data_IF_839217046303
#
_entry.id   IF_839217046303
#
_cell.length_a   1.000
_cell.length_b   1.000
_cell.length_c   1.000
_cell.angle_alpha   90.00
_cell.angle_beta   90.00
_cell.angle_gamma   90.00
#
_symmetry.space_group_name_H-M   'P 1'
#
loop_
_entity.id
_entity.type
_entity.pdbx_description
1 polymer ?
#
# COMPACT_ATOMS: atom_id res chain seq x y z
N UNK A 1 32.67 38.87 -25.40
CA UNK A 1 33.69 40.41 -25.59
C UNK A 1 33.26 41.41 -23.92
N UNK A 2 34.57 41.46 -23.48
CA UNK A 2 34.52 42.73 -22.57
C UNK A 2 34.07 42.60 -20.98
N UNK A 3 35.08 42.12 -20.42
CA UNK A 3 35.31 42.74 -19.07
C UNK A 3 35.23 44.56 -18.93
N UNK A 4 34.89 45.29 -18.36
CA UNK A 4 36.14 45.83 -17.28
C UNK A 4 35.86 45.89 -15.78
N UNK A 5 37.17 45.67 -15.36
CA UNK A 5 36.87 45.88 -13.91
C UNK A 5 37.88 47.40 -13.57
N UNK A 6 37.15 47.93 -12.42
CA UNK A 6 38.48 49.50 -11.39
C UNK A 6 37.68 49.36 -10.05
N UNK A 7 38.62 48.68 -8.99
CA UNK A 7 40.03 49.41 -8.44
C UNK A 7 39.65 50.89 -7.24
N UNK A 8 40.25 50.03 -6.00
CA UNK A 8 40.27 51.53 -5.31
C UNK A 8 40.17 50.73 -3.68
N UNK A 9 41.36 50.58 -3.15
CA UNK A 9 41.98 51.25 -2.19
C UNK A 9 41.64 51.12 -0.63
N UNK A 10 41.88 50.56 0.20
CA UNK A 10 43.29 51.28 1.13
C UNK A 10 43.29 52.22 2.24
N UNK A 11 42.91 51.56 3.47
CA UNK A 11 43.18 52.60 4.61
C UNK A 11 43.50 51.39 6.12
N UNK A 12 44.84 51.56 6.62
CA UNK A 12 45.23 50.94 7.79
C UNK A 12 44.58 51.42 8.89
N UNK A 13 44.79 50.71 9.61
CA UNK A 13 44.71 51.56 10.96
C UNK A 13 45.43 50.16 11.99
N UNK A 14 46.17 50.27 12.88
CA UNK A 14 47.32 49.56 13.15
C UNK A 14 46.82 49.49 14.69
N UNK A 15 47.13 48.77 15.83
CA UNK A 15 46.92 48.65 17.52
C UNK A 15 46.88 47.44 17.95
N UNK A 16 47.43 46.35 17.77
CA UNK A 16 49.01 46.53 19.41
C UNK A 16 48.18 46.14 20.65
N UNK A 17 48.39 44.90 20.96
CA UNK A 17 48.44 44.14 22.04
C UNK A 17 47.78 43.99 23.38
N UNK A 18 47.09 42.37 23.08
CA UNK A 18 47.07 41.79 24.03
C UNK A 18 47.58 40.26 24.38
N UNK A 19 48.38 39.32 24.63
CA UNK A 19 48.11 37.97 24.85
C UNK A 19 47.08 38.10 26.27
N UNK A 20 46.50 36.31 25.72
CA UNK A 20 46.43 35.80 26.74
C UNK A 20 45.75 34.25 26.64
N UNK A 21 46.65 33.34 26.70
CA UNK A 21 46.30 31.90 26.57
C UNK A 21 45.63 31.42 27.92
N UNK A 22 43.52 30.85 27.32
CA UNK A 22 42.96 30.49 28.17
C UNK A 22 41.88 29.47 27.64
N UNK A 23 42.53 27.98 27.26
CA UNK A 23 41.96 26.69 27.55
C UNK A 23 40.46 26.99 27.48
N UNK A 24 40.12 26.28 26.52
CA UNK A 24 39.17 25.25 26.02
C UNK A 24 37.46 25.14 27.49
N UNK A 25 36.85 25.75 26.66
CA UNK A 25 35.24 24.80 26.28
C UNK A 25 34.63 24.44 25.23
N UNK A 26 34.49 24.08 24.48
CA UNK A 26 34.08 23.95 23.23
C UNK A 26 32.68 23.12 24.13
N UNK A 27 31.54 23.26 24.17
CA UNK A 27 30.81 22.43 24.93
C UNK A 27 29.42 22.44 23.87
N UNK A 28 29.87 21.47 22.83
CA UNK A 28 28.87 20.48 22.14
C UNK A 28 28.24 20.00 23.11
N UNK A 29 26.81 20.36 22.72
CA UNK A 29 25.99 19.80 23.34
C UNK A 29 25.49 18.98 22.09
N UNK A 30 25.83 17.78 22.29
CA UNK A 30 25.35 16.24 21.36
C UNK A 30 24.27 16.60 22.08
N UNK A 31 23.16 16.57 21.63
CA UNK A 31 21.51 16.30 21.76
C UNK A 31 21.38 14.69 21.01
N UNK A 32 21.79 14.00 21.36
CA UNK A 32 21.58 12.63 21.21
C UNK A 32 20.47 12.02 21.22
N UNK A 33 19.32 12.72 20.70
CA UNK A 33 17.38 12.24 20.53
C UNK A 33 18.43 10.65 19.95
N UNK A 34 18.73 9.58 20.97
CA UNK A 34 18.47 8.38 20.28
C UNK A 34 16.98 7.94 20.59
N UNK A 35 15.98 8.50 20.15
CA UNK A 35 14.87 7.76 19.94
C UNK A 35 15.08 6.34 19.18
N UNK A 36 15.44 5.20 20.09
CA UNK A 36 15.03 3.98 19.65
C UNK A 36 13.40 3.84 19.42
N UNK A 37 13.11 4.38 18.88
CA UNK A 37 11.48 3.72 18.58
C UNK A 37 11.66 2.39 18.52
N UNK A 38 11.71 1.62 19.28
CA UNK A 38 11.31 -0.18 18.83
C UNK A 38 10.35 0.15 18.99
N UNK A 39 10.00 0.27 17.57
CA UNK A 39 8.84 -0.47 16.55
C UNK A 39 8.95 -2.44 17.24
N UNK A 40 8.23 -2.01 17.79
CA UNK A 40 7.93 -3.70 18.45
C UNK A 40 7.25 -4.39 17.09
N UNK A 41 8.32 -5.77 16.97
CA UNK A 41 7.95 -6.22 15.32
C UNK A 41 6.91 -6.91 16.27
N UNK A 42 5.45 -6.78 15.17
CA UNK A 42 4.72 -7.94 15.49
C UNK A 42 4.67 -9.50 15.44
N UNK A 43 4.80 -10.19 16.26
CA UNK A 43 5.08 -11.39 16.23
C UNK A 43 3.83 -12.48 16.75
N UNK A 44 3.32 -13.16 15.94
CA UNK A 44 2.14 -13.92 15.90
C UNK A 44 2.93 -15.22 15.96
N UNK A 45 2.64 -16.17 16.86
CA UNK A 45 2.90 -17.81 17.17
C UNK A 45 1.76 -18.38 18.35
N UNK A 46 1.16 -19.21 17.56
CA UNK A 46 0.66 -20.37 18.03
C UNK A 46 -1.23 -19.05 18.06
N UNK A 47 -1.02 -18.64 17.54
CA UNK A 47 -2.28 -17.44 17.40
C UNK A 47 -2.67 -16.56 18.62
N UNK A 48 -1.47 -16.55 19.38
CA UNK A 48 -0.60 -15.05 19.70
C UNK A 48 -0.14 -14.07 19.37
N UNK A 49 -0.67 -13.23 18.96
CA UNK A 49 0.26 -12.26 18.79
C UNK A 49 0.70 -11.27 20.36
N UNK A 50 2.30 -10.52 19.59
CA UNK A 50 3.14 -9.92 20.79
C UNK A 50 3.85 -9.29 20.26
N UNK A 51 4.11 -8.08 20.88
CA UNK A 51 4.55 -6.90 20.12
C UNK A 51 3.32 -6.02 19.56
N UNK A 52 3.87 -5.11 18.66
CA UNK A 52 2.68 -3.83 18.13
C UNK A 52 2.22 -4.51 17.01
N UNK A 53 1.17 -5.17 17.18
CA UNK A 53 0.16 -5.50 16.09
C UNK A 53 -0.58 -4.55 15.99
N UNK A 54 -0.99 -3.47 15.99
CA UNK A 54 -1.93 -2.84 15.23
C UNK A 54 -1.61 -2.71 13.58
N UNK A 55 -2.78 -3.18 13.14
CA UNK A 55 -3.52 -3.61 11.95
C UNK A 55 -2.48 -4.68 11.51
N UNK A 56 -2.29 -5.77 12.17
CA UNK A 56 -2.33 -7.28 11.85
C UNK A 56 -2.99 -8.05 12.17
N UNK A 57 -4.09 -8.59 11.28
CA UNK A 57 -5.02 -9.63 11.89
C UNK A 57 -4.16 -10.80 11.84
N UNK A 58 -4.56 -11.40 13.50
CA UNK A 58 -4.61 -12.71 13.82
C UNK A 58 -5.49 -13.17 14.48
N UNK A 59 -5.79 -14.76 13.72
CA UNK A 59 -6.83 -15.57 14.11
C UNK A 59 -7.58 -16.09 13.20
N UNK A 60 -9.09 -16.87 13.58
CA UNK A 60 -9.50 -17.16 11.95
C UNK A 60 -10.00 -15.51 11.38
N UNK A 61 -10.44 -15.85 9.58
CA UNK A 61 -10.23 -15.20 8.92
C UNK A 61 -11.74 -14.94 9.27
N UNK A 62 -11.39 -13.23 9.13
CA UNK A 62 -13.63 -12.92 9.72
C UNK A 62 -13.82 -12.66 8.02
N UNK A 63 -15.57 -12.51 8.39
CA UNK A 63 -15.83 -11.87 7.00
C UNK A 63 -15.87 -9.80 7.44
N UNK A 64 -15.73 -9.80 6.06
CA UNK A 64 -15.81 -7.97 5.62
C UNK A 64 -17.06 -7.85 5.06
N UNK A 65 -17.42 -6.98 5.36
CA UNK A 65 -18.54 -6.35 4.94
C UNK A 65 -18.41 -4.44 4.60
N UNK A 66 -18.09 -3.99 3.72
CA UNK A 66 -17.83 -3.00 3.20
C UNK A 66 -18.61 -2.15 2.90
N UNK A 67 -19.22 -0.76 3.43
CA UNK A 67 -20.06 -0.13 3.36
C UNK A 67 -19.81 1.26 2.67
N UNK A 68 -18.45 1.47 2.92
CA UNK A 68 -17.62 3.06 3.02
C UNK A 68 -16.83 2.47 1.82
N UNK A 69 -16.46 3.72 1.06
CA UNK A 69 -15.08 3.27 -0.07
C UNK A 69 -13.74 3.94 0.67
N UNK A 70 -12.95 3.11 0.19
CA UNK A 70 -11.85 2.84 0.77
C UNK A 70 -11.01 1.99 0.38
N UNK A 71 -9.88 1.81 0.92
CA UNK A 71 -8.58 0.64 1.33
C UNK A 71 -8.82 0.13 2.45
N UNK A 72 -8.41 -1.47 2.28
CA UNK A 72 -8.40 -2.71 2.80
C UNK A 72 -7.82 -3.46 2.99
N UNK A 73 -6.57 -3.95 3.38
CA UNK A 73 -6.14 -4.73 3.78
C UNK A 73 -6.37 -6.17 5.03
N UNK A 74 -6.21 -7.45 4.67
CA UNK A 74 -6.34 -8.51 5.65
C UNK A 74 -6.60 -9.56 4.69
N UNK A 75 -6.66 -10.69 6.03
CA UNK A 75 -6.85 -12.02 5.60
C UNK A 75 -8.49 -12.22 5.87
N UNK A 76 -9.22 -12.55 5.24
CA UNK A 76 -11.23 -12.71 5.54
C UNK A 76 -11.22 -13.45 5.06
N UNK A 77 -12.03 -14.67 5.46
CA UNK A 77 -12.79 -15.47 5.21
C UNK A 77 -13.64 -15.15 4.19
N UNK A 78 -14.63 -14.28 3.98
CA UNK A 78 -15.36 -13.38 3.02
C UNK A 78 -15.37 -11.66 2.90
N UNK A 79 -15.62 -11.36 1.75
CA UNK A 79 -15.20 -9.74 1.85
C UNK A 79 -16.61 -9.24 0.48
N UNK A 80 -17.92 -8.63 1.65
CA UNK A 80 -18.78 -8.36 0.81
C UNK A 80 -18.26 -6.68 0.67
N UNK A 81 -18.47 -6.54 -1.21
CA UNK A 81 -18.39 -5.17 -0.96
C UNK A 81 -20.09 -4.66 -1.74
N UNK A 82 -20.63 -3.72 -0.56
CA UNK A 82 -22.10 -3.38 -0.78
C UNK A 82 -21.97 -2.16 -2.13
N UNK A 83 -23.59 -1.96 -2.17
CA UNK A 83 -23.74 -1.33 -3.62
C UNK A 83 -23.22 0.03 -2.71
N UNK A 84 -22.80 0.52 -4.12
CA UNK A 84 -22.24 2.39 -3.89
C UNK A 84 -20.71 2.23 -3.83
N UNK A 85 -20.37 1.35 -2.71
CA UNK A 85 -18.62 1.42 -2.38
C UNK A 85 -17.75 1.10 -3.30
N UNK A 86 -16.72 2.15 -3.45
CA UNK A 86 -15.77 1.71 -3.93
C UNK A 86 -14.27 1.51 -3.72
N UNK A 87 -14.09 0.66 -3.56
CA UNK A 87 -13.15 -0.29 -2.76
C UNK A 87 -11.54 -0.81 -3.28
N UNK A 88 -10.30 -0.70 -2.61
CA UNK A 88 -9.17 -0.88 -3.05
C UNK A 88 -8.42 -2.09 -2.09
N UNK A 89 -8.73 -3.63 -2.23
CA UNK A 89 -8.85 -4.62 -1.63
C UNK A 89 -7.34 -5.40 -1.47
N UNK A 90 -6.82 -5.80 -0.64
CA UNK A 90 -5.32 -6.72 -0.70
C UNK A 90 -5.55 -7.67 0.13
N UNK A 91 -4.56 -8.18 -0.19
CA UNK A 91 -4.59 -10.09 1.32
C UNK A 91 -5.28 -10.90 0.40
N UNK A 92 -5.19 -12.00 1.16
CA UNK A 92 -5.96 -13.24 1.25
C UNK A 92 -7.23 -13.51 1.78
N UNK A 93 -8.15 -13.55 0.41
CA UNK A 93 -9.79 -13.60 1.13
C UNK A 93 -10.28 -14.69 0.37
N UNK A 94 -10.50 -15.54 1.19
CA UNK A 94 -11.43 -16.86 0.57
C UNK A 94 -12.57 -16.77 -0.85
N UNK A 95 -13.37 -15.80 -0.51
CA UNK A 95 -14.61 -15.24 -1.46
C UNK A 95 -14.53 -14.12 -1.06
N UNK A 96 -14.86 -13.52 -2.48
CA UNK A 96 -15.19 -12.18 -3.33
C UNK A 96 -16.78 -11.92 -3.16
N UNK A 97 -17.61 -11.28 -3.13
CA UNK A 97 -19.03 -10.60 -3.14
C UNK A 97 -18.70 -9.16 -3.58
N UNK A 98 -18.87 -9.22 -5.07
CA UNK A 98 -19.31 -7.62 -5.12
C UNK A 98 -20.60 -7.11 -5.62
N UNK A 99 -21.32 -6.87 -5.00
CA UNK A 99 -22.56 -6.34 -5.20
C UNK A 99 -22.89 -5.31 -6.37
N UNK A 100 -24.31 -5.50 -6.99
CA UNK A 100 -24.71 -4.36 -7.86
C UNK A 100 -24.19 -2.77 -7.69
N UNK A 101 -23.82 -2.06 -8.39
CA UNK A 101 -23.47 -0.70 -8.40
C UNK A 101 -21.96 -0.43 -7.71
N UNK A 102 -21.42 -1.50 -6.99
CA UNK A 102 -20.15 -1.74 -6.20
C UNK A 102 -19.11 -1.63 -7.27
N UNK A 103 -17.92 -1.16 -6.89
CA UNK A 103 -16.81 -1.21 -7.49
C UNK A 103 -15.66 -1.54 -6.53
N UNK A 104 -14.64 -2.84 -7.12
CA UNK A 104 -13.58 -3.90 -6.26
C UNK A 104 -12.68 -3.29 -7.17
N UNK A 105 -11.54 -3.06 -7.04
CA UNK A 105 -9.84 -3.24 -6.89
C UNK A 105 -9.04 -3.98 -6.43
N UNK A 106 -8.77 -5.41 -6.56
CA UNK A 106 -8.23 -6.33 -5.94
C UNK A 106 -6.47 -6.74 -6.54
N UNK A 107 -6.01 -6.89 -5.73
CA UNK A 107 -4.60 -6.96 -5.73
C UNK A 107 -4.05 -8.34 -4.96
N UNK A 108 -4.70 -9.18 -4.54
CA UNK A 108 -4.67 -10.20 -3.43
C UNK A 108 -4.38 -11.54 -3.83
N UNK A 109 -4.79 -12.88 -2.93
CA UNK A 109 -4.88 -13.74 -3.57
C UNK A 109 -6.42 -14.57 -3.06
N UNK A 110 -7.00 -15.14 -4.16
CA UNK A 110 -8.73 -15.41 -3.32
C UNK A 110 -9.01 -16.75 -4.09
N UNK A 111 -10.13 -17.61 -3.52
CA UNK A 111 -10.12 -18.81 -4.41
C UNK A 111 -11.74 -18.81 -4.89
N UNK A 112 -12.11 -17.36 -4.80
CA UNK A 112 -13.25 -17.06 -5.27
C UNK A 112 -13.62 -15.37 -5.69
N UNK A 113 -14.30 -15.31 -6.82
CA UNK A 113 -15.04 -14.11 -6.66
C UNK A 113 -16.44 -14.07 -7.34
N UNK A 114 -17.23 -13.57 -7.07
CA UNK A 114 -18.75 -13.21 -7.77
C UNK A 114 -18.76 -11.66 -8.01
N UNK A 115 -19.39 -11.38 -8.83
CA UNK A 115 -19.25 -10.06 -9.73
C UNK A 115 -20.53 -9.73 -10.25
N UNK A 116 -21.62 -9.14 -9.49
CA UNK A 116 -22.82 -8.44 -9.92
C UNK A 116 -22.75 -6.82 -10.20
N UNK A 117 -21.36 -5.86 -9.82
CA UNK A 117 -20.95 -5.08 -10.00
C UNK A 117 -19.80 -4.73 -10.61
N UNK A 118 -18.46 -4.00 -10.69
CA UNK A 118 -17.85 -3.81 -11.17
C UNK A 118 -16.24 -4.52 -10.20
N UNK A 119 -15.42 -5.34 -10.93
CA UNK A 119 -14.37 -6.32 -10.33
C UNK A 119 -12.77 -5.75 -11.32
N UNK A 120 -11.75 -4.76 -10.97
CA UNK A 120 -10.54 -5.08 -11.23
C UNK A 120 -9.91 -5.17 -10.47
N UNK A 121 -9.20 -7.22 -11.04
CA UNK A 121 -8.45 -8.35 -10.85
C UNK A 121 -7.25 -8.61 -10.89
N UNK A 122 -6.40 -7.87 -10.40
CA UNK A 122 -4.82 -7.70 -10.69
C UNK A 122 -4.61 -8.64 -10.02
N UNK A 123 -4.75 -9.61 -8.83
CA UNK A 123 -4.12 -10.31 -8.27
C UNK A 123 -4.74 -11.97 -8.74
N UNK A 124 -4.15 -12.83 -7.70
CA UNK A 124 -4.94 -14.36 -8.40
C UNK A 124 -6.30 -14.73 -7.82
N UNK A 125 -7.13 -14.91 -8.78
CA UNK A 125 -8.59 -15.59 -8.73
C UNK A 125 -8.70 -16.79 -8.78
N UNK A 126 -9.33 -17.48 -7.89
CA UNK A 126 -9.44 -18.88 -8.53
C UNK A 126 -10.37 -18.79 -9.64
N UNK A 127 -11.77 -19.45 -8.99
CA UNK A 127 -12.83 -19.27 -9.88
C UNK A 127 -13.80 -17.85 -9.69
N UNK A 128 -13.86 -16.91 -10.58
CA UNK A 128 -14.34 -15.92 -11.06
C UNK A 128 -15.56 -16.17 -11.69
N UNK A 129 -17.00 -15.70 -11.01
CA UNK A 129 -18.17 -15.87 -11.58
C UNK A 129 -18.52 -14.26 -11.66
N UNK A 130 -19.22 -13.73 -13.57
CA UNK A 130 -19.56 -12.61 -13.57
C UNK A 130 -21.22 -12.72 -13.66
N UNK A 131 -21.65 -12.04 -13.07
CA UNK A 131 -23.26 -12.64 -13.37
C UNK A 131 -24.22 -11.63 -14.38
N UNK A 132 -25.53 -11.24 -14.41
CA UNK A 132 -25.88 -10.59 -15.50
C UNK A 132 -25.99 -8.78 -14.77
N UNK A 133 -25.38 -8.15 -15.83
CA UNK A 133 -24.68 -6.89 -15.47
C UNK A 133 -23.62 -6.41 -15.21
N UNK A 134 -22.91 -7.59 -14.54
CA UNK A 134 -21.39 -7.30 -13.76
C UNK A 134 -20.68 -7.52 -14.94
N UNK A 135 -19.17 -6.75 -14.43
CA UNK A 135 -18.04 -7.04 -15.63
C UNK A 135 -16.92 -6.65 -14.45
N UNK A 136 -15.84 -8.05 -14.84
CA UNK A 136 -15.06 -7.94 -14.44
C UNK A 136 -13.68 -8.08 -15.59
N UNK A 137 -12.72 -7.27 -15.26
CA UNK A 137 -11.42 -7.04 -15.85
C UNK A 137 -10.80 -7.75 -15.17
N UNK A 138 -10.20 -9.19 -15.73
CA UNK A 138 -8.58 -9.83 -15.41
C UNK A 138 -7.63 -9.17 -15.93
N UNK A 139 -6.84 -8.68 -14.88
CA UNK A 139 -5.48 -8.39 -15.21
C UNK A 139 -4.16 -9.33 -14.64
N UNK A 140 -4.19 -10.25 -13.50
CA UNK A 140 -3.59 -11.09 -12.98
C UNK A 140 -4.06 -12.27 -13.32
N UNK A 141 -4.13 -13.22 -12.76
CA UNK A 141 -4.17 -14.41 -12.41
C UNK A 141 -5.54 -15.17 -12.74
N UNK A 142 -6.50 -15.74 -13.13
CA UNK A 142 -8.11 -16.37 -13.03
C UNK A 142 -7.75 -17.95 -13.39
N UNK A 143 -8.28 -18.94 -12.22
CA UNK A 143 -8.01 -20.08 -12.46
C UNK A 143 -8.85 -20.47 -13.55
N UNK A 144 -9.92 -20.11 -13.74
CA UNK A 144 -11.74 -20.07 -14.32
C UNK A 144 -12.32 -18.72 -13.73
N UNK A 145 -13.11 -18.49 -15.16
CA UNK A 145 -14.04 -17.17 -15.90
C UNK A 145 -15.21 -17.94 -16.35
N UNK A 146 -16.28 -17.92 -15.53
CA UNK A 146 -17.49 -18.05 -16.11
C UNK A 146 -19.13 -16.93 -15.88
N UNK A 147 -19.79 -17.41 -16.67
CA UNK A 147 -21.26 -16.50 -16.24
C UNK A 147 -21.51 -15.38 -17.41
N UNK A 148 -22.47 -15.47 -17.75
CA UNK A 148 -23.38 -14.32 -18.34
C UNK A 148 -23.19 -13.18 -18.51
N UNK A 149 -22.46 -12.03 -17.54
CA UNK A 149 -22.01 -10.87 -17.92
C UNK A 149 -20.81 -10.67 -18.66
N UNK A 150 -20.06 -9.31 -18.24
CA UNK A 150 -18.90 -8.95 -19.10
C UNK A 150 -17.56 -9.18 -18.27
N UNK A 151 -17.46 -9.90 -19.08
CA UNK A 151 -15.45 -10.04 -18.73
C UNK A 151 -14.66 -9.60 -20.22
N UNK A 152 -13.52 -8.92 -19.39
CA UNK A 152 -12.54 -8.03 -20.27
C UNK A 152 -11.52 -8.84 -19.68
N UNK A 153 -10.62 -9.61 -20.54
CA UNK A 153 -9.02 -10.03 -20.45
C UNK A 153 -8.41 -8.82 -20.87
N UNK A 154 -7.77 -8.66 -19.96
CA UNK A 154 -6.26 -7.74 -20.39
C UNK A 154 -5.02 -8.73 -21.10
N UNK A 155 -4.06 -8.15 -21.82
CA UNK A 155 -3.13 -8.97 -22.39
C UNK A 155 -2.01 -8.63 -21.42
N UNK A 156 -1.73 -10.49 -21.54
CA UNK A 156 -0.74 -10.58 -20.09
C UNK A 156 -1.56 -11.72 -19.46
N UNK A 157 -2.81 -11.33 -18.98
CA UNK A 157 -3.90 -12.22 -18.19
C UNK A 157 -3.45 -13.53 -18.07
N UNK A 158 -3.94 -14.61 -17.55
CA UNK A 158 -3.34 -15.97 -17.80
C UNK A 158 -5.07 -16.60 -16.93
N UNK A 159 -6.04 -16.85 -17.96
CA UNK A 159 -7.21 -17.55 -17.38
C UNK A 159 -6.86 -19.09 -18.06
N UNK A 160 -7.42 -19.85 -16.91
CA UNK A 160 -7.19 -21.67 -17.13
C UNK A 160 -6.21 -21.87 -17.29
N UNK A 161 -4.90 -21.29 -17.14
CA UNK A 161 -3.35 -21.49 -17.47
C UNK A 161 -2.67 -21.39 -18.87
N UNK A 162 -3.76 -20.37 -19.78
CA UNK A 162 -3.50 -19.78 -21.22
C UNK A 162 -3.64 -18.20 -20.92
N UNK A 163 -1.94 -17.52 -21.21
CA UNK A 163 -2.10 -16.27 -20.93
C UNK A 163 -2.97 -15.90 -22.76
N UNK A 164 -3.45 -14.83 -22.30
CA UNK A 164 -4.42 -13.45 -23.54
C UNK A 164 -3.18 -12.83 -23.97
N UNK A 165 -3.26 -12.81 -25.49
CA UNK A 165 -2.63 -11.93 -26.19
C UNK A 165 -3.37 -10.96 -26.70
#
# INVERSE_FOLDING_TARGET
>A
MQTPASTGADARHAGSRRRSISRSLVLVLGLACTATASAGTCIVENGRATGDCAFVQYGPAQPLAVFDSGAYSGNYARAVIRHSAHVTLSGNIDHITVEPGARLNFSGNTRGVQVWGYADLTGNSGHVVVHPGGTAVIQGVAESVSGPGRIIAARGSIIGGVPVN
#
